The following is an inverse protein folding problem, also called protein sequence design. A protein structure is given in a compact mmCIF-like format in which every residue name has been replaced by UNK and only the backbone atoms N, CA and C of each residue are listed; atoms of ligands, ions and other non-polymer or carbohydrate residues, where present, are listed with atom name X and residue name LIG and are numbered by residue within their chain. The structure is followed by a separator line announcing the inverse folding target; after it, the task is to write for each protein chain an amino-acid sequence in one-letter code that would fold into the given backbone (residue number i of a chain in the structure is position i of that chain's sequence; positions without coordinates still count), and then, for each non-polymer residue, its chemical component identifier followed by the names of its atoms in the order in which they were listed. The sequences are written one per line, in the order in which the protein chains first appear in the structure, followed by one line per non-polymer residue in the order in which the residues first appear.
data_IF_068256302359
#
_entry.id   IF_068256302359
#
_cell.length_a   1.000
_cell.length_b   1.000
_cell.length_c   1.000
_cell.angle_alpha   90.00
_cell.angle_beta   90.00
_cell.angle_gamma   90.00
#
_symmetry.space_group_name_H-M   'P 1'
#
loop_
_entity.id
_entity.type
_entity.pdbx_description
1 polymer ?
#
# COMPACT_ATOMS: atom_id res chain seq x y z
N UNK A 1 61.29 -4.67 3.22
CA UNK A 1 60.87 -3.88 2.81
C UNK A 1 59.44 -4.63 1.73
N UNK A 2 59.64 -5.29 0.59
CA UNK A 2 58.83 -6.51 0.33
C UNK A 2 57.42 -7.19 1.22
N UNK A 3 57.85 -7.46 2.64
CA UNK A 3 57.01 -8.32 3.05
C UNK A 3 55.99 -7.28 4.17
N UNK A 4 56.02 -6.12 4.56
CA UNK A 4 55.97 -4.71 5.38
C UNK A 4 55.03 -4.41 4.11
N UNK A 5 54.92 -4.48 2.90
CA UNK A 5 54.01 -4.04 1.84
C UNK A 5 53.06 -4.80 1.68
N UNK A 6 53.02 -6.04 1.76
CA UNK A 6 52.15 -7.17 1.64
C UNK A 6 51.39 -7.43 2.54
N UNK A 7 51.75 -6.90 3.96
CA UNK A 7 51.23 -7.18 5.41
C UNK A 7 49.94 -5.90 5.26
N UNK A 8 50.11 -4.95 4.77
CA UNK A 8 49.54 -3.59 4.52
C UNK A 8 48.30 -3.57 3.77
N UNK A 9 48.67 -4.52 2.53
CA UNK A 9 47.65 -4.44 1.48
C UNK A 9 46.55 -5.40 1.77
N UNK A 10 46.93 -6.80 2.71
CA UNK A 10 46.15 -7.75 3.08
C UNK A 10 45.00 -7.15 4.36
N UNK A 11 46.02 -5.86 4.81
CA UNK A 11 45.07 -5.49 6.22
C UNK A 11 43.98 -4.95 5.57
N UNK A 12 44.34 -3.73 4.42
CA UNK A 12 43.84 -2.61 3.79
C UNK A 12 42.42 -3.81 3.24
N UNK A 13 43.00 -4.71 2.47
CA UNK A 13 41.75 -5.67 1.76
C UNK A 13 40.63 -6.29 3.08
N UNK A 14 41.06 -6.77 4.24
CA UNK A 14 40.23 -7.11 5.34
C UNK A 14 39.59 -5.92 5.85
N UNK A 15 39.65 -4.66 6.11
CA UNK A 15 39.34 -3.70 6.54
C UNK A 15 38.18 -3.42 5.29
N UNK A 16 38.24 -3.13 4.28
CA UNK A 16 37.48 -2.99 2.73
C UNK A 16 36.36 -4.05 3.20
N UNK A 17 36.35 -5.41 3.34
CA UNK A 17 35.73 -6.26 3.44
C UNK A 17 34.66 -6.01 4.65
N UNK A 18 35.74 -5.89 5.96
CA UNK A 18 35.04 -5.87 6.96
C UNK A 18 33.84 -4.60 6.89
N UNK A 19 34.34 -3.17 6.15
CA UNK A 19 33.20 -2.49 5.73
C UNK A 19 32.45 -2.68 4.62
N UNK A 20 32.22 -3.46 3.55
CA UNK A 20 31.53 -3.47 3.07
C UNK A 20 30.37 -4.85 3.50
N UNK A 21 30.97 -5.65 4.39
CA UNK A 21 29.70 -6.75 5.05
C UNK A 21 28.92 -5.57 6.09
N UNK A 22 29.33 -4.56 6.15
CA UNK A 22 28.43 -3.46 7.02
C UNK A 22 27.36 -2.93 6.63
N UNK A 23 27.98 -2.91 5.03
CA UNK A 23 27.28 -1.78 4.01
C UNK A 23 25.98 -2.74 3.63
N UNK A 24 26.16 -4.69 3.70
CA UNK A 24 25.31 -5.08 2.80
C UNK A 24 24.25 -5.37 4.00
N UNK A 25 24.48 -5.67 5.30
CA UNK A 25 23.88 -5.91 6.18
C UNK A 25 22.41 -4.69 5.84
N UNK A 26 23.33 -3.21 6.34
CA UNK A 26 22.23 -1.88 6.25
C UNK A 26 21.16 -2.15 4.92
N UNK A 27 21.66 -2.52 4.14
CA UNK A 27 21.14 -2.22 2.68
C UNK A 27 19.98 -3.81 2.56
N UNK A 28 20.07 -4.58 3.30
CA UNK A 28 19.29 -5.61 3.23
C UNK A 28 17.96 -5.00 4.14
N UNK A 29 18.25 -4.76 5.56
CA UNK A 29 17.67 -4.53 6.18
C UNK A 29 16.68 -3.12 5.92
N UNK A 30 17.02 -2.09 5.11
CA UNK A 30 16.40 -1.18 4.52
C UNK A 30 15.26 -1.30 3.41
N UNK A 31 15.89 -2.60 2.68
CA UNK A 31 15.32 -3.27 1.54
C UNK A 31 13.92 -4.14 1.92
N UNK A 32 14.35 -4.73 3.11
CA UNK A 32 12.97 -5.70 4.01
C UNK A 32 12.08 -4.74 4.82
N UNK A 33 12.69 -3.72 4.92
CA UNK A 33 11.93 -2.59 5.68
C UNK A 33 10.49 -2.16 4.70
N UNK A 34 11.49 -1.50 3.49
CA UNK A 34 10.57 -0.97 2.66
C UNK A 34 9.64 -1.99 2.43
N UNK A 35 10.01 -3.28 1.41
CA UNK A 35 9.21 -4.57 1.42
C UNK A 35 7.65 -4.23 2.34
N UNK A 36 8.04 -4.22 3.63
CA UNK A 36 7.03 -4.27 4.50
C UNK A 36 6.59 -3.59 5.01
N UNK A 37 6.63 -2.26 4.88
CA UNK A 37 5.92 -0.93 5.02
C UNK A 37 4.84 -1.29 3.64
N UNK A 38 5.59 -1.44 2.58
CA UNK A 38 5.03 -1.58 1.00
C UNK A 38 3.69 -2.77 1.35
N UNK A 39 4.22 -3.72 1.35
CA UNK A 39 2.90 -5.18 1.68
C UNK A 39 2.13 -4.75 3.12
N UNK A 40 1.77 -4.36 4.05
CA UNK A 40 1.32 -3.72 4.79
C UNK A 40 0.43 -2.66 4.24
N UNK A 41 0.70 -1.19 3.58
CA UNK A 41 -0.25 -0.11 2.79
C UNK A 41 -1.32 -1.29 2.55
N UNK A 42 -0.34 -2.09 1.24
CA UNK A 42 -1.41 -2.58 -0.10
C UNK A 42 -2.36 -3.96 0.73
N UNK A 43 -2.06 -4.59 1.77
CA UNK A 43 -3.01 -4.78 3.01
C UNK A 43 -4.63 -4.58 3.14
N UNK A 44 -4.02 -3.59 3.63
CA UNK A 44 -5.14 -2.66 4.09
C UNK A 44 -5.92 -1.93 2.59
N UNK A 45 -5.35 -1.70 2.05
CA UNK A 45 -5.24 -0.89 0.67
C UNK A 45 -6.77 -1.95 -0.07
N UNK A 46 -6.41 -3.41 0.11
CA UNK A 46 -7.04 -4.22 -0.92
C UNK A 46 -8.00 -4.60 -0.16
N UNK A 47 -8.05 -4.77 1.20
CA UNK A 47 -9.13 -4.94 2.12
C UNK A 47 -10.48 -4.01 2.03
N UNK A 48 -9.99 -2.64 2.42
CA UNK A 48 -10.99 -1.79 2.23
C UNK A 48 -11.89 -1.59 0.81
N UNK A 49 -10.72 -1.83 -0.15
CA UNK A 49 -11.42 -2.11 -1.78
C UNK A 49 -12.31 -2.99 -1.73
N UNK A 50 -11.98 -3.79 -1.24
CA UNK A 50 -13.22 -5.50 -1.68
C UNK A 50 -14.07 -5.26 -0.35
N UNK A 51 -13.88 -4.46 0.75
CA UNK A 51 -14.96 -4.34 1.65
C UNK A 51 -16.18 -3.23 0.85
N UNK A 52 -15.65 -2.12 0.01
CA UNK A 52 -16.36 -1.06 -0.15
C UNK A 52 -17.05 -1.54 -1.64
N UNK A 53 -16.57 -2.52 -2.62
CA UNK A 53 -17.15 -3.09 -3.51
C UNK A 53 -18.41 -3.87 -2.98
N UNK A 54 -17.82 -4.77 -2.14
CA UNK A 54 -19.09 -5.84 -1.45
C UNK A 54 -20.18 -5.20 -0.94
N UNK A 55 -19.94 -4.51 -0.16
CA UNK A 55 -21.49 -3.30 0.12
C UNK A 55 -21.46 -2.53 -0.63
N UNK A 56 -21.34 -1.97 -1.67
CA UNK A 56 -21.33 -0.92 -2.20
C UNK A 56 -22.21 -1.78 -3.79
N UNK A 57 -21.98 -3.21 -3.92
CA UNK A 57 -22.51 -3.88 -4.75
C UNK A 57 -24.03 -4.48 -3.94
N UNK A 58 -23.66 -4.76 -2.97
CA UNK A 58 -24.84 -4.90 -1.86
C UNK A 58 -25.98 -3.85 -2.03
N UNK A 59 -25.75 -2.71 -1.91
CA UNK A 59 -26.26 -1.31 -2.03
C UNK A 59 -26.94 -1.09 -3.84
N UNK A 60 -26.14 -1.33 -4.45
CA UNK A 60 -26.34 -1.42 -6.24
C UNK A 60 -27.71 -2.17 -6.27
N UNK A 61 -29.35 -1.51 -6.23
CA UNK A 61 -30.38 -2.04 -6.82
C UNK A 61 -30.62 -0.96 -7.93
N UNK A 62 -31.86 -1.56 -8.15
CA UNK A 62 -32.10 -0.85 -9.09
C UNK A 62 -33.36 -0.05 -8.92
N UNK A 63 -33.65 -0.27 -7.63
CA UNK A 63 -34.95 0.40 -6.98
C UNK A 63 -34.35 1.48 -6.54
N UNK A 64 -32.29 1.58 -6.14
CA UNK A 64 -31.64 2.99 -5.78
C UNK A 64 -31.45 3.82 -7.26
N UNK A 65 -31.72 3.48 -8.28
CA UNK A 65 -31.62 4.43 -9.49
C UNK A 65 -33.37 4.76 -10.29
N UNK A 66 -34.58 4.16 -9.50
CA UNK A 66 -35.73 4.17 -10.28
C UNK A 66 -36.66 4.42 -9.64
N UNK A 67 -36.46 4.52 -7.91
CA UNK A 67 -37.18 5.39 -6.71
C UNK A 67 -37.14 6.44 -6.41
N UNK A 68 -38.05 7.15 -6.23
CA UNK A 68 -38.01 8.66 -5.37
C UNK A 68 -36.86 8.62 -3.76
N UNK A 69 -36.27 10.02 -4.32
CA UNK A 69 -36.01 9.85 -3.02
C UNK A 69 -36.58 10.44 -1.61
N UNK A 70 -36.50 9.33 -0.70
CA UNK A 70 -37.72 8.84 0.47
C UNK A 70 -38.01 10.24 0.92
N UNK A 71 -38.96 11.14 1.90
CA UNK A 71 -38.76 11.87 3.13
C UNK A 71 -38.30 11.28 3.98
N UNK A 72 -37.22 12.27 5.13
CA UNK A 72 -37.07 12.00 6.14
C UNK A 72 -37.93 11.35 7.45
N UNK A 73 -37.52 10.22 7.78
CA UNK A 73 -37.98 9.43 8.92
C UNK A 73 -38.92 8.52 7.78
N UNK A 74 -38.54 8.07 6.50
CA UNK A 74 -39.04 6.88 5.98
C UNK A 74 -38.03 5.72 5.41
N UNK A 75 -38.63 4.42 5.79
CA UNK A 75 -37.40 3.21 5.53
C UNK A 75 -37.63 3.08 4.05
N UNK A 76 -36.67 2.80 3.19
CA UNK A 76 -36.84 2.31 1.73
C UNK A 76 -36.77 3.67 0.95
N UNK A 77 -36.31 3.52 -0.33
CA UNK A 77 -36.35 4.50 -1.54
C UNK A 77 -34.83 4.66 -2.55
N UNK A 78 -35.29 5.39 -3.47
CA UNK A 78 -33.81 5.55 -4.37
C UNK A 78 -33.52 7.18 -4.10
N UNK A 79 -32.55 6.84 -5.89
CA UNK A 79 -31.91 8.48 -6.07
C UNK A 79 -31.95 8.80 -7.05
N UNK A 80 -33.58 8.56 -7.80
CA UNK A 80 -33.98 8.91 -8.94
C UNK A 80 -33.89 10.54 -8.89
N UNK A 81 -34.27 11.45 -8.24
CA UNK A 81 -34.66 12.99 -8.59
C UNK A 81 -33.02 13.32 -7.98
N UNK A 82 -32.40 12.87 -7.29
CA UNK A 82 -31.11 13.41 -7.34
C UNK A 82 -30.24 13.29 -8.36
N UNK A 83 -30.66 11.91 -9.28
CA UNK A 83 -29.85 11.88 -10.64
C UNK A 83 -30.20 12.43 -11.36
N UNK A 84 -31.47 12.63 -11.76
CA UNK A 84 -32.02 13.50 -12.62
C UNK A 84 -31.84 15.20 -12.70
N UNK A 85 -31.77 15.83 -11.35
CA UNK A 85 -31.29 16.91 -11.05
C UNK A 85 -30.21 17.14 -11.30
N UNK A 86 -29.43 16.23 -11.08
CA UNK A 86 -27.96 16.43 -11.59
C UNK A 86 -27.46 16.30 -12.71
N UNK A 87 -28.24 15.71 -13.63
CA UNK A 87 -27.93 15.49 -15.18
C UNK A 87 -28.01 16.99 -16.07
N UNK A 88 -28.74 17.77 -15.24
CA UNK A 88 -28.77 19.66 -16.10
C UNK A 88 -28.02 20.69 -15.80
#
# INVERSE_FOLDING_TARGET
MATLDMQNTAQLAESRRKMQSKRRIKNRIALTLSMATMAFGLFWLIWILMSTITRGIDGMSLALFTEMTPPPNTAGGGLANALAGSGL
#
